data_IF_562948986634
#
_entry.id   IF_562948986634
#
_cell.length_a   1.000
_cell.length_b   1.000
_cell.length_c   1.000
_cell.angle_alpha   90.00
_cell.angle_beta   90.00
_cell.angle_gamma   90.00
#
_symmetry.space_group_name_H-M   'P 1'
#
loop_
_entity.id
_entity.type
_entity.pdbx_description
1 polymer ?
#
# COMPACT_ATOMS: atom_id res chain seq x y z
N UNK A 1 -13.64 -15.81 -11.95
CA UNK A 1 -12.22 -15.96 -11.35
C UNK A 1 -11.33 -14.37 -11.14
N UNK A 2 -11.18 -14.25 -10.23
CA UNK A 2 -10.79 -12.69 -9.44
C UNK A 2 -11.55 -11.83 -10.64
N UNK A 3 -12.34 -11.41 -11.00
CA UNK A 3 -13.68 -10.72 -11.51
C UNK A 3 -13.74 -9.40 -11.11
N UNK A 4 -13.46 -8.36 -11.09
CA UNK A 4 -14.03 -6.65 -10.60
C UNK A 4 -14.85 -6.23 -11.40
N UNK A 5 -15.95 -7.11 -12.12
CA UNK A 5 -16.69 -6.60 -12.90
C UNK A 5 -17.84 -5.40 -12.61
N UNK A 6 -18.44 -4.64 -12.93
CA UNK A 6 -18.98 -3.26 -12.03
C UNK A 6 -18.30 -2.70 -10.78
N UNK A 7 -17.35 -3.40 -10.20
CA UNK A 7 -16.97 -2.77 -8.53
C UNK A 7 -16.44 -1.55 -9.01
N UNK A 8 -17.13 -0.44 -7.83
CA UNK A 8 -16.77 0.83 -7.79
C UNK A 8 -15.64 0.90 -6.96
N UNK A 9 -14.22 1.11 -7.41
CA UNK A 9 -13.04 0.54 -6.39
C UNK A 9 -12.38 2.37 -6.12
N UNK A 10 -12.20 2.71 -5.37
CA UNK A 10 -11.13 4.11 -5.14
C UNK A 10 -9.65 3.66 -4.99
N UNK A 11 -8.96 4.46 -5.51
CA UNK A 11 -7.52 4.16 -4.98
C UNK A 11 -6.73 5.47 -4.73
N UNK A 12 -6.48 5.82 -3.86
CA UNK A 12 -5.63 6.88 -3.22
C UNK A 12 -3.81 6.59 -3.78
N UNK A 13 -3.35 7.68 -3.78
CA UNK A 13 -2.50 7.57 -4.51
C UNK A 13 -1.94 6.88 -5.99
N UNK A 14 -2.68 6.54 -6.63
CA UNK A 14 -3.39 6.01 -7.86
C UNK A 14 -2.49 6.72 -8.85
N UNK A 15 -1.92 7.90 -8.89
CA UNK A 15 -1.31 8.83 -9.84
C UNK A 15 0.33 8.15 -10.26
N UNK A 16 0.86 7.04 -9.13
CA UNK A 16 1.77 6.49 -9.68
C UNK A 16 2.04 5.48 -8.83
N UNK A 17 3.66 4.42 -8.89
CA UNK A 17 4.19 3.20 -8.52
C UNK A 17 3.23 2.09 -8.29
N UNK A 18 3.04 1.71 -6.79
CA UNK A 18 1.89 0.67 -6.66
C UNK A 18 0.55 0.85 -6.91
N UNK A 19 -0.13 2.33 -6.61
CA UNK A 19 -1.53 2.73 -6.76
C UNK A 19 -1.52 3.01 -8.06
N UNK A 20 -0.80 3.30 -9.28
CA UNK A 20 -0.95 3.22 -10.63
C UNK A 20 -1.18 1.76 -10.97
N UNK A 21 -0.18 0.85 -10.94
CA UNK A 21 -0.26 -0.49 -11.55
C UNK A 21 -1.57 -0.94 -10.92
N UNK A 22 -2.23 -0.89 -9.73
CA UNK A 22 -3.47 -1.03 -9.00
C UNK A 22 -4.52 -0.94 -9.99
N UNK A 23 -4.35 0.34 -9.66
CA UNK A 23 -5.73 1.09 -10.40
C UNK A 23 -5.82 0.61 -12.17
N UNK A 24 -4.64 0.56 -12.83
CA UNK A 24 -4.80 -0.13 -14.41
C UNK A 24 -5.13 -1.67 -14.17
N UNK A 25 -4.38 -1.78 -13.17
CA UNK A 25 -5.37 -3.57 -13.03
C UNK A 25 -6.53 -3.47 -12.92
N UNK A 26 -6.80 -3.46 -11.59
CA UNK A 26 -8.67 -3.11 -11.66
C UNK A 26 -9.54 -2.85 -12.65
N UNK A 27 -9.03 -1.70 -13.33
CA UNK A 27 -9.74 -0.97 -14.76
C UNK A 27 -9.54 -2.34 -16.03
N UNK A 28 -8.41 -3.07 -16.06
CA UNK A 28 -8.98 -4.34 -17.08
C UNK A 28 -9.37 -5.45 -16.29
N UNK A 29 -9.74 -5.10 -15.11
CA UNK A 29 -10.34 -6.69 -14.53
C UNK A 29 -12.23 -6.01 -14.52
N UNK A 30 -12.16 -4.78 -15.17
CA UNK A 30 -13.97 -4.41 -15.61
C UNK A 30 -14.42 -3.92 -14.43
N UNK A 31 -13.27 -3.16 -13.21
CA UNK A 31 -13.76 -2.20 -12.00
C UNK A 31 -14.07 -0.77 -12.65
N UNK A 32 -14.93 -0.22 -12.06
CA UNK A 32 -15.15 1.39 -12.51
C UNK A 32 -14.12 1.82 -11.11
N UNK A 33 -12.89 2.67 -12.05
CA UNK A 33 -11.99 2.96 -11.37
C UNK A 33 -12.11 4.83 -10.93
N UNK A 34 -11.50 4.91 -9.38
CA UNK A 34 -11.54 6.35 -8.90
C UNK A 34 -10.04 6.84 -8.87
N UNK A 35 -9.05 7.10 -9.46
CA UNK A 35 -7.56 7.69 -8.72
C UNK A 35 -8.36 8.68 -7.76
N UNK A 36 -7.85 8.96 -6.47
CA UNK A 36 -7.10 10.04 -5.61
C UNK A 36 -5.96 10.15 -5.17
N UNK A 37 -5.56 11.36 -5.94
CA UNK A 37 -4.31 11.74 -5.84
C UNK A 37 -3.69 13.52 -5.81
N UNK A 38 -3.02 13.56 -5.01
CA UNK A 38 -2.75 15.24 -4.68
C UNK A 38 -2.39 15.57 -6.43
N UNK A 39 -0.95 15.47 -7.00
CA UNK A 39 -0.95 15.70 -7.97
C UNK A 39 -2.18 15.52 -9.22
N UNK A 40 -1.88 16.14 -10.29
CA UNK A 40 -2.71 16.14 -11.45
C UNK A 40 -2.68 14.32 -12.35
N UNK A 41 -3.03 13.30 -12.16
CA UNK A 41 -3.38 12.37 -12.85
C UNK A 41 -4.73 11.89 -13.83
N UNK A 42 -5.24 13.46 -14.21
CA UNK A 42 -6.57 13.21 -14.97
C UNK A 42 -6.05 12.35 -16.64
N UNK A 43 -4.79 13.38 -17.36
CA UNK A 43 -4.84 12.46 -18.87
C UNK A 43 -4.12 10.92 -18.06
N UNK A 44 -3.63 10.54 -17.34
CA UNK A 44 -3.40 8.85 -16.88
C UNK A 44 -4.47 8.55 -16.76
N UNK A 45 -5.45 8.94 -16.18
CA UNK A 45 -6.61 8.15 -15.89
C UNK A 45 -7.21 7.95 -16.59
N UNK A 46 -7.88 9.07 -17.67
CA UNK A 46 -8.64 8.97 -19.01
C UNK A 46 -7.55 7.87 -20.24
N UNK A 47 -6.49 7.78 -19.64
CA UNK A 47 -5.77 6.49 -20.89
C UNK A 47 -6.37 5.27 -20.49
N UNK A 48 -6.92 5.04 -19.73
CA UNK A 48 -7.50 3.45 -19.19
C UNK A 48 -9.03 3.55 -18.45
N UNK A 49 -9.72 4.68 -18.58
CA UNK A 49 -10.85 4.51 -18.66
C UNK A 49 -11.31 4.53 -17.34
N UNK A 50 -10.08 5.27 -16.71
CA UNK A 50 -10.48 5.75 -15.27
C UNK A 50 -10.89 7.25 -14.79
N UNK A 51 -12.14 7.44 -13.44
CA UNK A 51 -12.11 8.73 -13.08
C UNK A 51 -10.99 9.06 -12.33
N UNK A 52 -10.43 10.72 -12.68
CA UNK A 52 -9.41 11.03 -11.37
C UNK A 52 -10.02 12.13 -10.59
N UNK A 53 -10.08 12.47 -9.43
CA UNK A 53 -10.55 13.47 -8.46
C UNK A 53 -9.30 13.43 -7.51
N UNK A 54 -8.93 15.41 -7.49
CA UNK A 54 -7.73 15.85 -6.29
C UNK A 54 -8.27 15.66 -5.26
N UNK A 55 -7.01 15.24 -4.50
CA UNK A 55 -7.07 14.81 -3.44
C UNK A 55 -5.71 14.67 -2.36
N UNK A 56 -5.93 15.63 -1.74
CA UNK A 56 -4.45 15.36 -0.23
C UNK A 56 -5.52 14.34 1.08
N UNK A 57 -4.39 13.48 0.90
CA UNK A 57 -5.28 12.45 1.87
C UNK A 57 -4.88 13.02 3.36
N UNK A 58 -4.40 13.73 3.61
CA UNK A 58 -3.71 14.22 4.90
C UNK A 58 -4.80 15.54 5.41
N UNK A 59 -5.33 16.17 4.17
CA UNK A 59 -6.66 17.11 4.47
C UNK A 59 -8.17 16.14 4.70
N UNK A 60 -8.84 15.96 5.80
CA UNK A 60 -9.90 14.90 6.36
C UNK A 60 -10.84 15.71 5.60
N UNK A 61 -11.62 17.06 5.04
CA UNK A 61 -12.06 17.26 4.39
C UNK A 61 -12.25 17.20 3.26
N UNK A 62 -10.82 16.82 2.33
CA UNK A 62 -10.87 16.85 0.59
C UNK A 62 -11.29 15.32 0.78
N UNK A 63 -10.93 14.30 1.93
CA UNK A 63 -11.70 13.10 2.05
C UNK A 63 -13.07 12.78 1.87
N UNK A 64 -13.78 13.48 2.81
CA UNK A 64 -14.95 13.59 2.69
C UNK A 64 -15.59 13.96 1.84
N UNK A 65 -15.12 14.93 0.92
CA UNK A 65 -15.27 15.26 -0.23
C UNK A 65 -15.70 14.29 -1.37
N UNK A 66 -14.13 13.62 -1.74
CA UNK A 66 -14.01 12.32 -2.49
C UNK A 66 -14.71 11.54 -2.34
N UNK A 67 -15.44 10.79 -0.69
CA UNK A 67 -16.47 9.90 -0.90
C UNK A 67 -17.34 10.01 -1.38
N UNK A 68 -18.39 11.66 -0.77
CA UNK A 68 -19.37 12.28 -1.52
C UNK A 68 -19.23 12.08 -2.70
N UNK A 69 -18.53 12.86 -3.70
CA UNK A 69 -18.51 12.53 -4.66
C UNK A 69 -18.75 11.63 -5.43
N UNK A 70 -17.46 10.11 -5.10
CA UNK A 70 -18.01 8.82 -5.36
C UNK A 70 -19.40 8.29 -5.21
N UNK A 71 -19.61 8.30 -4.42
CA UNK A 71 -21.60 8.07 -3.82
C UNK A 71 -22.53 9.13 -4.68
N UNK A 72 -22.20 10.39 -5.51
CA UNK A 72 -23.11 11.04 -5.54
C UNK A 72 -22.99 10.01 -7.44
N UNK A 73 -21.34 10.15 -8.12
CA UNK A 73 -21.64 9.20 -9.06
C UNK A 73 -22.13 8.07 -9.20
N UNK A 74 -21.51 6.90 -8.30
CA UNK A 74 -21.69 5.56 -8.65
C UNK A 74 -23.02 4.87 -7.46
N UNK A 75 -22.84 5.79 -6.00
CA UNK A 75 -24.19 4.89 -5.36
C UNK A 75 -23.64 4.18 -4.14
N UNK A 76 -22.35 3.54 -4.58
CA UNK A 76 -21.88 2.46 -3.51
C UNK A 76 -20.30 2.41 -3.57
N UNK A 77 -19.75 1.95 -2.51
CA UNK A 77 -18.25 2.06 -2.88
C UNK A 77 -18.51 0.24 -2.83
N UNK A 78 -17.42 -0.54 -3.25
CA UNK A 78 -16.96 -1.91 -2.94
C UNK A 78 -15.66 -2.46 -2.82
N UNK A 79 -14.53 -1.19 -3.44
CA UNK A 79 -13.46 -1.56 -3.21
C UNK A 79 -12.46 -0.26 -2.39
N UNK A 80 -12.14 -0.13 -1.66
CA UNK A 80 -10.96 1.22 -0.97
C UNK A 80 -9.72 0.36 -1.15
N UNK A 81 -8.56 1.05 -1.66
CA UNK A 81 -7.26 0.82 -1.49
C UNK A 81 -6.33 2.27 -1.34
N UNK A 82 -5.84 2.28 -0.19
CA UNK A 82 -4.93 3.09 0.40
C UNK A 82 -3.91 3.14 0.17
N UNK A 83 -3.01 3.05 -0.90
CA UNK A 83 -1.65 3.53 -0.97
C UNK A 83 -0.76 5.27 -1.45
N UNK A 84 -1.82 5.64 -1.05
CA UNK A 84 -1.22 7.31 -0.82
C UNK A 84 -0.11 7.23 0.40
N UNK A 85 1.03 7.63 0.06
CA UNK A 85 2.08 7.94 1.13
C UNK A 85 3.15 8.59 0.91
N UNK A 86 3.83 8.81 1.51
CA UNK A 86 5.54 9.85 1.28
C UNK A 86 6.48 9.01 2.53
N UNK A 87 7.54 9.20 1.99
CA UNK A 87 8.73 9.28 2.59
C UNK A 87 9.75 10.07 2.61
N UNK A 88 10.03 10.51 3.82
CA UNK A 88 11.12 11.63 3.79
C UNK A 88 12.82 11.23 3.57
N UNK A 89 13.35 12.59 4.00
CA UNK A 89 14.66 12.62 4.81
C UNK A 89 15.01 11.48 5.54
N UNK A 90 15.93 9.97 5.33
CA UNK A 90 16.33 9.40 6.16
C UNK A 90 17.54 9.43 7.22
N UNK A 91 17.18 9.84 8.34
CA UNK A 91 17.98 10.32 9.06
C UNK A 91 17.85 9.33 10.93
N UNK A 92 19.00 9.06 11.42
CA UNK A 92 19.26 8.67 12.82
C UNK A 92 18.12 9.53 13.33
N UNK A 93 17.65 8.43 14.02
CA UNK A 93 16.77 8.78 15.10
C UNK A 93 17.00 9.91 16.35
N UNK A 94 17.68 10.41 16.76
CA UNK A 94 18.26 11.41 17.12
C UNK A 94 17.94 12.89 16.23
N UNK A 95 18.03 12.56 15.21
CA UNK A 95 18.12 13.46 14.37
C UNK A 95 16.53 13.84 13.30
N UNK A 96 15.45 13.07 14.25
CA UNK A 96 14.02 13.04 13.18
C UNK A 96 13.62 14.36 13.91
N UNK A 97 13.23 15.23 12.97
CA UNK A 97 12.21 16.66 13.78
C UNK A 97 11.07 15.78 14.19
N UNK A 98 10.07 16.58 15.13
CA UNK A 98 9.05 16.13 15.35
C UNK A 98 8.12 16.80 14.37
N UNK A 99 8.19 17.84 13.48
CA UNK A 99 7.50 18.06 12.11
C UNK A 99 7.48 17.00 11.37
N UNK A 100 8.63 15.86 10.78
CA UNK A 100 8.74 15.01 9.82
C UNK A 100 7.85 13.74 10.69
N UNK A 101 8.20 13.32 12.08
CA UNK A 101 7.31 12.60 12.57
C UNK A 101 5.79 12.90 12.19
N UNK A 102 5.31 14.45 12.55
CA UNK A 102 3.76 14.40 12.35
C UNK A 102 3.56 14.56 10.70
N UNK A 103 4.32 14.69 9.80
CA UNK A 103 3.94 14.67 8.37
C UNK A 103 4.05 13.33 8.00
N UNK A 104 4.08 12.43 8.53
CA UNK A 104 4.49 10.98 8.27
C UNK A 104 3.40 10.25 8.95
N UNK A 105 2.78 10.39 9.65
CA UNK A 105 1.43 10.21 10.53
C UNK A 105 0.63 10.65 9.76
N UNK A 106 0.33 12.43 9.39
CA UNK A 106 -0.79 12.83 8.93
C UNK A 106 -1.08 12.16 7.49
N UNK A 107 0.26 11.70 6.62
CA UNK A 107 0.10 11.18 5.32
C UNK A 107 -0.24 9.54 5.22
N UNK A 108 0.54 9.02 6.06
CA UNK A 108 0.76 7.69 5.92
C UNK A 108 -0.71 6.97 6.77
N UNK A 109 -0.78 7.25 7.94
CA UNK A 109 -1.51 6.83 8.75
C UNK A 109 -3.28 7.58 8.99
N UNK A 110 -3.08 8.74 9.22
CA UNK A 110 -4.21 9.88 9.61
C UNK A 110 -4.92 9.58 7.75
N UNK A 111 -4.38 9.35 7.17
CA UNK A 111 -4.86 9.79 5.39
C UNK A 111 -5.92 8.76 5.42
N UNK A 112 -5.24 7.04 6.00
CA UNK A 112 -5.50 5.66 5.57
C UNK A 112 -6.50 5.87 6.51
N UNK A 113 -6.74 6.41 8.09
CA UNK A 113 -8.10 6.55 8.75
C UNK A 113 -8.74 7.15 8.55
N UNK A 114 -8.84 8.44 7.74
CA UNK A 114 -9.90 9.31 7.24
C UNK A 114 -10.99 8.59 6.13
N UNK A 115 -9.76 7.84 5.04
CA UNK A 115 -10.14 7.14 3.55
C UNK A 115 -11.05 5.95 4.09
N UNK A 116 -10.76 5.06 5.80
CA UNK A 116 -11.71 4.18 5.75
C UNK A 116 -12.59 4.62 6.67
N UNK A 117 -12.65 5.53 7.57
CA UNK A 117 -13.83 6.55 8.42
C UNK A 117 -14.54 6.94 7.47
N UNK A 118 -14.44 7.45 6.22
CA UNK A 118 -15.85 7.76 5.47
C UNK A 118 -15.88 7.41 4.88
N UNK A 119 -15.07 5.74 3.76
CA UNK A 119 -15.46 5.18 3.07
C UNK A 119 -16.71 3.72 3.33
N UNK A 120 -16.00 3.45 4.99
CA UNK A 120 -16.92 2.12 5.50
C UNK A 120 -18.34 2.54 5.54
N UNK A 121 -19.21 3.19 5.82
CA UNK A 121 -20.61 3.75 6.20
C UNK A 121 -21.01 3.40 4.93
N UNK A 122 -20.54 3.30 3.23
CA UNK A 122 -21.01 3.32 2.17
C UNK A 122 -20.67 2.40 1.39
N UNK A 123 -20.16 0.96 2.00
CA UNK A 123 -19.33 -0.14 1.43
C UNK A 123 -20.51 -0.89 2.20
N UNK A 124 -21.22 -1.85 1.52
CA UNK A 124 -22.16 -3.36 1.98
C UNK A 124 -21.57 -4.66 0.98
N UNK A 125 -20.46 -5.02 2.16
CA UNK A 125 -19.71 -5.86 2.08
C UNK A 125 -18.72 -5.34 0.72
N UNK A 126 -17.44 -6.19 0.76
CA UNK A 126 -16.34 -5.21 0.17
C UNK A 126 -15.33 -5.33 0.31
N UNK A 127 -14.23 -4.59 0.08
CA UNK A 127 -12.91 -4.88 0.50
C UNK A 127 -12.06 -3.78 0.30
N UNK A 128 -11.35 -3.30 1.78
CA UNK A 128 -9.86 -2.73 2.21
C UNK A 128 -9.18 -3.17 2.33
N UNK A 129 -8.29 -2.44 1.46
CA UNK A 129 -6.75 -3.04 1.12
C UNK A 129 -5.96 -1.75 1.38
N UNK A 130 -4.81 -2.20 2.75
CA UNK A 130 -4.37 -0.44 2.84
C UNK A 130 -2.67 -0.96 2.27
N UNK A 131 -1.90 -0.46 1.55
CA UNK A 131 -0.40 -0.33 1.26
C UNK A 131 0.50 0.05 2.85
N UNK A 132 0.87 -0.62 3.73
CA UNK A 132 1.47 -0.87 4.81
C UNK A 132 3.32 -0.70 3.78
N UNK A 133 3.85 -1.29 4.67
CA UNK A 133 5.94 -1.73 4.26
C UNK A 133 6.31 -2.43 5.49
N UNK A 134 7.58 -3.45 4.54
CA UNK A 134 8.37 -4.61 6.08
C UNK A 134 8.79 -3.69 7.06
N UNK A 135 9.12 -2.54 6.74
CA UNK A 135 9.77 -1.55 7.45
C UNK A 135 8.45 -1.13 8.69
N UNK A 136 7.23 -1.60 8.98
CA UNK A 136 6.19 -1.76 9.56
C UNK A 136 6.59 -2.92 10.53
N UNK A 137 7.08 -3.96 10.14
CA UNK A 137 7.58 -5.05 10.78
C UNK A 137 8.84 -5.16 11.02
N UNK A 138 9.89 -4.48 10.61
CA UNK A 138 11.20 -4.83 11.09
C UNK A 138 11.76 -3.30 11.23
N UNK A 139 12.77 -3.37 12.20
CA UNK A 139 13.73 -1.92 12.95
C UNK A 139 14.45 -1.94 11.27
N UNK A 140 14.28 -0.59 10.76
CA UNK A 140 15.28 -0.18 9.20
C UNK A 140 15.78 1.18 9.77
N UNK A 141 17.39 0.97 10.41
CA UNK A 141 17.88 2.16 10.60
C UNK A 141 17.07 3.21 9.58
N UNK A 142 17.32 4.67 10.26
CA UNK A 142 16.87 5.97 9.89
C UNK A 142 15.70 5.72 9.31
N UNK A 143 15.04 5.20 9.61
CA UNK A 143 13.31 5.21 9.10
C UNK A 143 11.93 5.13 9.85
N UNK A 144 13.10 5.91 11.55
CA UNK A 144 11.79 5.73 12.79
C UNK A 144 10.63 6.40 12.15
N UNK A 145 10.67 7.51 11.34
CA UNK A 145 8.78 8.27 10.99
C UNK A 145 8.14 7.07 9.96
N UNK A 146 8.85 6.47 9.27
CA UNK A 146 8.47 6.04 8.49
C UNK A 146 7.73 4.81 8.58
N UNK A 147 8.42 3.94 9.21
CA UNK A 147 8.31 2.49 10.07
C UNK A 147 6.92 2.86 11.42
N UNK A 148 7.54 3.39 11.90
CA UNK A 148 6.17 4.32 12.64
C UNK A 148 4.61 4.45 12.62
N UNK A 149 4.65 5.38 11.74
CA UNK A 149 3.23 5.54 10.83
C UNK A 149 3.14 4.56 10.37
N UNK A 150 3.95 3.59 8.85
CA UNK A 150 3.55 2.07 8.54
C UNK A 150 2.99 0.66 9.69
N UNK A 151 3.72 1.04 10.61
CA UNK A 151 3.13 0.47 12.13
C UNK A 151 1.43 0.41 12.46
N UNK A 152 1.60 1.61 12.43
CA UNK A 152 -0.39 2.57 12.71
C UNK A 152 -1.08 2.06 11.45
N UNK A 153 -0.72 1.82 10.19
CA UNK A 153 -1.72 1.16 9.17
C UNK A 153 -1.56 -0.55 9.47
N UNK A 154 -0.90 -1.04 9.95
CA UNK A 154 -0.98 -2.44 10.14
C UNK A 154 -2.20 -2.63 11.52
N UNK A 155 -1.88 -1.77 12.63
CA UNK A 155 -2.20 -1.82 13.77
C UNK A 155 -4.42 -1.48 13.41
N UNK A 156 -4.19 -0.27 12.67
CA UNK A 156 -5.76 -0.04 12.20
C UNK A 156 -5.97 -0.51 11.33
N UNK A 157 -5.21 -1.46 10.51
CA UNK A 157 -5.88 -2.69 9.51
C UNK A 157 -6.92 -3.96 10.57
N UNK A 158 -5.96 -4.26 11.59
CA UNK A 158 -6.49 -5.29 12.41
C UNK A 158 -7.99 -4.94 13.15
N UNK A 159 -7.68 -3.89 13.81
CA UNK A 159 -8.27 -2.80 14.63
C UNK A 159 -10.30 -2.96 13.06
N UNK A 160 -10.01 -2.43 12.40
CA UNK A 160 -10.96 -2.03 11.32
C UNK A 160 -11.40 -3.75 10.91
N UNK A 161 -11.17 -4.44 10.73
CA UNK A 161 -11.28 -5.68 10.51
C UNK A 161 -11.97 -6.74 11.79
N UNK A 162 -12.11 -6.09 12.58
CA UNK A 162 -12.72 -6.56 13.70
C UNK A 162 -14.26 -5.67 13.49
N UNK A 163 -14.33 -4.60 13.45
CA UNK A 163 -14.89 -3.65 13.64
C UNK A 163 -15.97 -3.28 12.56
N UNK A 164 -15.48 -3.61 11.63
CA UNK A 164 -16.40 -3.84 9.94
C UNK A 164 -17.13 -4.87 9.86
N UNK A 165 -16.75 -6.26 10.66
CA UNK A 165 -16.85 -7.64 10.07
C UNK A 165 -18.46 -7.91 9.88
N UNK A 166 -19.21 -7.31 10.66
CA UNK A 166 -20.49 -7.58 10.63
C UNK A 166 -21.48 -6.81 9.35
N UNK A 167 -20.27 -5.81 8.77
CA UNK A 167 -21.25 -5.15 7.67
C UNK A 167 -20.65 -5.77 6.37
N UNK A 168 -19.98 -7.02 6.53
CA UNK A 168 -18.93 -8.02 5.47
C UNK A 168 -18.20 -7.59 4.91
N UNK A 169 -17.12 -6.38 5.44
CA UNK A 169 -16.24 -5.72 4.56
C UNK A 169 -14.98 -6.48 5.32
N UNK A 170 -14.06 -6.84 4.43
CA UNK A 170 -12.91 -7.78 4.79
C UNK A 170 -11.78 -6.30 4.68
N UNK A 171 -10.82 -6.20 5.96
CA UNK A 171 -9.83 -5.02 5.71
C UNK A 171 -8.51 -5.90 6.34
N UNK A 172 -7.37 -5.56 4.63
CA UNK A 172 -6.19 -6.28 4.91
C UNK A 172 -5.38 -5.12 4.82
N UNK A 173 -3.67 -5.55 4.80
CA UNK A 173 -2.85 -4.69 4.40
C UNK A 173 -1.73 -5.78 3.57
N UNK A 174 -1.15 -5.12 2.84
CA UNK A 174 0.03 -5.67 2.48
C UNK A 174 1.02 -4.77 2.76
N UNK A 175 2.52 -5.25 2.60
CA UNK A 175 3.61 -4.92 3.25
C UNK A 175 4.66 -5.04 2.06
N UNK A 176 4.94 -4.07 1.03
CA UNK A 176 5.83 -4.74 0.49
C UNK A 176 7.82 -3.98 0.58
N UNK A 177 8.50 -5.16 0.54
CA UNK A 177 9.83 -4.45 0.42
C UNK A 177 9.76 -3.75 -0.63
N UNK A 178 11.34 -3.44 -0.91
CA UNK A 178 11.85 -1.99 -2.23
C UNK A 178 10.98 -2.37 -3.65
N UNK A 179 10.11 -1.41 -4.00
CA UNK A 179 9.79 -1.84 -5.36
C UNK A 179 10.09 -0.24 -6.17
N UNK A 180 10.63 -1.37 -7.34
CA UNK A 180 10.63 0.18 -8.37
C UNK A 180 9.68 0.90 -8.47
N UNK A 181 9.69 1.88 -8.06
CA UNK A 181 8.44 3.26 -8.00
C UNK A 181 9.44 4.35 -7.80
N UNK A 182 8.57 5.55 -8.20
CA UNK A 182 9.12 7.01 -8.44
C UNK A 182 9.59 7.24 -6.45
N UNK A 183 8.99 6.80 -5.77
CA UNK A 183 8.74 6.55 -4.51
C UNK A 183 10.57 6.16 -4.04
N UNK A 184 11.05 4.74 -4.63
CA UNK A 184 12.45 4.57 -4.39
C UNK A 184 13.30 5.54 -5.08
N UNK A 185 12.84 5.49 -6.82
CA UNK A 185 13.81 6.28 -7.22
C UNK A 185 14.23 7.61 -6.77
N UNK A 186 13.62 8.30 -6.41
CA UNK A 186 13.86 9.55 -5.91
C UNK A 186 14.52 9.92 -4.67
N UNK A 187 14.74 8.86 -3.98
CA UNK A 187 15.91 8.95 -2.80
C UNK A 187 16.89 8.95 -3.17
N UNK A 188 17.73 9.78 -2.27
CA UNK A 188 19.49 9.88 -2.74
C UNK A 188 20.13 8.66 -2.81
N UNK A 189 20.06 7.51 -2.05
CA UNK A 189 20.34 6.73 -1.77
C UNK A 189 20.10 5.28 -2.58
N UNK A 190 18.99 5.49 -3.71
CA UNK A 190 18.79 4.72 -4.20
C UNK A 190 19.27 3.38 -4.66
N UNK A 191 20.26 3.47 -5.38
CA UNK A 191 20.81 2.92 -5.92
C UNK A 191 21.55 1.87 -4.84
N UNK A 192 21.91 2.26 -3.97
CA UNK A 192 22.73 1.53 -2.58
C UNK A 192 21.59 0.60 -2.13
N UNK A 193 20.27 1.50 -1.84
CA UNK A 193 19.44 0.48 -2.08
C UNK A 193 18.82 -1.11 -2.34
N UNK A 194 19.13 -0.53 -4.05
CA UNK A 194 18.54 -1.65 -4.86
C UNK A 194 19.60 -2.76 -4.86
N UNK A 195 21.13 -2.26 -4.79
CA UNK A 195 22.33 -2.96 -4.72
C UNK A 195 22.61 -3.90 -3.42
N UNK A 196 21.81 -3.00 -2.21
CA UNK A 196 21.76 -4.40 -1.04
C UNK A 196 20.70 -5.14 -0.58
N UNK A 197 19.07 -4.89 -1.51
CA UNK A 197 18.09 -5.94 -1.90
C UNK A 197 18.64 -6.48 -3.09
N UNK A 198 19.22 -6.66 -4.30
CA UNK A 198 19.78 -7.34 -4.98
C UNK A 198 20.64 -8.23 -4.10
N UNK A 199 21.20 -8.11 -3.33
CA UNK A 199 22.10 -9.15 -2.39
C UNK A 199 21.11 -10.07 -1.40
N UNK A 200 20.48 -9.28 -0.55
CA UNK A 200 19.81 -9.93 0.58
C UNK A 200 18.46 -10.30 0.44
N UNK A 201 17.62 -9.69 -0.84
CA UNK A 201 16.20 -10.68 -0.79
C UNK A 201 16.25 -11.93 -1.37
N UNK A 202 15.81 -12.93 -1.07
CA UNK A 202 15.69 -13.94 -1.70
C UNK A 202 15.47 -14.28 -3.38
N UNK A 203 14.65 -13.44 -3.69
CA UNK A 203 14.33 -13.38 -5.13
C UNK A 203 15.45 -13.00 -5.95
N UNK A 204 16.89 -12.14 -5.09
CA UNK A 204 17.94 -11.36 -5.97
C UNK A 204 17.41 -10.34 -6.57
N UNK A 205 16.26 -9.47 -6.54
CA UNK A 205 16.13 -8.03 -7.08
C UNK A 205 14.87 -7.47 -6.55
N UNK A 206 14.61 -6.22 -6.63
CA UNK A 206 13.80 -5.06 -6.02
C UNK A 206 12.34 -5.95 -6.71
N UNK A 207 11.39 -5.63 -6.36
CA UNK A 207 10.22 -5.92 -6.68
C UNK A 207 9.09 -5.04 -8.33
N UNK A 208 8.42 -5.29 -8.45
CA UNK A 208 7.77 -4.59 -9.32
C UNK A 208 6.63 -4.33 -8.58
N UNK A 209 5.74 -2.84 -9.24
CA UNK A 209 4.61 -2.45 -9.09
C UNK A 209 3.47 -3.57 -9.19
N UNK A 210 3.40 -3.98 -10.07
CA UNK A 210 2.61 -4.92 -10.84
C UNK A 210 2.05 -6.08 -10.07
N UNK A 211 3.36 -6.61 -9.09
CA UNK A 211 3.50 -7.63 -8.48
C UNK A 211 2.46 -7.71 -7.16
N UNK A 212 2.52 -6.18 -6.43
CA UNK A 212 2.08 -5.71 -5.47
C UNK A 212 0.63 -5.27 -5.64
N UNK A 213 0.30 -5.00 -7.00
CA UNK A 213 -0.96 -5.46 -7.49
C UNK A 213 -1.93 -6.04 -7.26
N UNK A 214 -0.99 -7.47 -8.12
CA UNK A 214 -1.54 -8.51 -8.72
C UNK A 214 -2.10 -9.36 -7.13
N UNK A 215 -1.36 -8.77 -5.58
CA UNK A 215 -2.07 -9.21 -4.63
C UNK A 215 -3.00 -8.52 -4.03
N UNK A 216 -2.70 -7.26 -4.49
CA UNK A 216 -4.07 -6.50 -3.98
C UNK A 216 -5.26 -6.61 -5.00
N UNK A 217 -5.08 -7.20 -5.99
CA UNK A 217 -6.53 -7.54 -6.70
C UNK A 217 -6.49 -8.96 -6.49
N UNK A 218 -6.16 -9.77 -6.12
CA UNK A 218 -5.95 -10.70 -5.15
C UNK A 218 -7.03 -10.90 -3.69
N UNK A 219 -6.55 -10.03 -3.27
CA UNK A 219 -7.36 -9.84 -1.80
C UNK A 219 -8.81 -9.00 -1.84
N UNK A 220 -8.42 -7.94 -3.22
CA UNK A 220 -10.06 -6.92 -3.29
C UNK A 220 -11.14 -8.03 -4.10
N UNK A 221 -10.91 -9.13 -4.71
CA UNK A 221 -11.91 -9.95 -5.33
C UNK A 221 -12.97 -11.41 -4.31
N UNK A 222 -13.48 -11.23 -4.63
CA UNK A 222 -15.09 -11.91 -3.77
C UNK A 222 -14.37 -13.27 -3.69
N UNK A 223 -13.37 -14.41 -4.73
CA UNK A 223 -12.63 -15.26 -4.43
C UNK A 223 -11.75 -15.46 -3.12
N UNK A 224 -11.71 -14.03 -2.60
CA UNK A 224 -10.91 -14.14 -1.14
C UNK A 224 -11.32 -13.58 0.61
N UNK A 225 -12.33 -14.70 0.38
CA UNK A 225 -13.89 -14.09 1.34
C UNK A 225 -13.46 -14.47 3.00
N UNK A 226 -12.79 -15.03 2.83
CA UNK A 226 -12.38 -15.66 4.33
C UNK A 226 -10.33 -14.86 4.82
N UNK A 227 -10.06 -13.82 3.67
CA UNK A 227 -8.88 -13.48 4.39
C UNK A 227 -9.04 -12.19 5.04
N UNK A 228 -9.19 -11.47 6.23
CA UNK A 228 -9.29 -10.24 6.89
C UNK A 228 -8.54 -10.16 7.85
N UNK A 229 -7.82 -8.92 8.21
CA UNK A 229 -6.96 -8.62 9.43
C UNK A 229 -5.80 -8.69 8.77
N UNK A 230 -5.55 -9.32 7.91
CA UNK A 230 -3.95 -9.76 7.79
C UNK A 230 -3.03 -9.01 7.49
N UNK A 231 -1.64 -8.76 7.25
CA UNK A 231 -0.31 -7.93 7.21
C UNK A 231 0.29 -9.18 6.44
N UNK A 232 0.23 -8.70 4.73
CA UNK A 232 0.89 -10.04 3.85
C UNK A 232 2.19 -9.24 3.66
N UNK A 233 3.37 -9.92 3.78
CA UNK A 233 4.65 -9.39 2.93
C UNK A 233 4.68 -9.80 1.82
N UNK A 234 5.64 -8.85 0.78
CA UNK A 234 5.72 -9.08 -0.35
C UNK A 234 7.18 -8.52 -0.64
N UNK A 235 8.03 -9.24 0.00
CA UNK A 235 9.03 -8.51 -0.17
C UNK A 235 10.73 -9.62 -0.78
N UNK A 236 10.40 -10.59 -1.55
CA UNK A 236 10.94 -11.31 -2.41
C UNK A 236 11.70 -12.07 -1.61
N UNK A 237 11.22 -12.25 -0.35
CA UNK A 237 12.13 -13.37 0.79
C UNK A 237 12.90 -12.52 1.49
N UNK A 238 12.98 -11.29 1.70
CA UNK A 238 13.94 -10.03 2.37
C UNK A 238 13.89 -10.25 3.90
N UNK A 239 12.52 -10.39 4.48
CA UNK A 239 12.80 -10.51 6.10
C UNK A 239 13.31 -11.86 6.96
N UNK A 240 13.71 -13.18 5.86
CA UNK A 240 14.02 -14.07 6.04
C UNK A 240 15.37 -14.13 5.74
N UNK A 241 15.97 -13.31 5.39
CA UNK A 241 17.49 -12.90 4.95
C UNK A 241 18.60 -13.89 5.70
N UNK A 242 18.26 -13.91 7.23
CA UNK A 242 19.00 -14.23 8.08
C UNK A 242 19.36 -16.14 8.08
N UNK A 243 18.27 -16.85 7.45
CA UNK A 243 17.88 -17.82 6.84
C UNK A 243 18.91 -18.11 5.52
N UNK A 244 19.17 -17.31 4.27
CA UNK A 244 19.85 -17.20 3.35
C UNK A 244 20.73 -16.99 3.61
N UNK A 245 21.69 -16.02 4.40
CA UNK A 245 22.91 -15.53 4.86
C UNK A 245 23.78 -17.22 5.88
N UNK A 246 22.83 -17.44 6.62
CA UNK A 246 22.90 -18.37 7.37
C UNK A 246 23.44 -20.12 6.53
N UNK A 247 22.68 -20.25 5.41
CA UNK A 247 22.42 -21.44 4.75
C UNK A 247 23.97 -21.48 3.75
N UNK A 248 25.00 -20.38 3.41
CA UNK A 248 25.45 -19.70 2.60
C UNK A 248 26.71 -20.01 3.62
N UNK A 249 26.62 -19.50 5.11
CA UNK A 249 27.41 -20.01 6.07
C UNK A 249 27.95 -21.38 6.04
N UNK A 250 26.64 -21.94 6.25
CA UNK A 250 26.74 -23.74 6.74
C UNK A 250 27.60 -24.36 5.59
N UNK A 251 26.84 -23.97 4.56
CA UNK A 251 27.39 -24.59 3.36
C UNK A 251 29.15 -24.47 2.89
N UNK A 252 29.61 -23.04 3.32
CA UNK A 252 31.06 -22.70 3.27
C UNK A 252 31.78 -23.26 4.40
N UNK A 253 31.40 -23.64 5.28
CA UNK A 253 32.10 -24.47 6.37
C UNK A 253 31.89 -25.59 6.24
N UNK A 254 31.02 -26.46 5.86
CA UNK A 254 30.85 -28.07 5.24
C UNK A 254 31.97 -28.82 4.31
N UNK A 255 32.95 -27.19 3.76
CA UNK A 255 33.74 -27.58 2.88
C UNK A 255 32.82 -28.17 1.51
N UNK A 256 32.88 -28.03 0.11
CA UNK A 256 32.65 -28.33 -1.34
C UNK A 256 33.31 -29.87 -1.27
N UNK A 257 32.43 -31.01 -1.07
CA UNK A 257 33.13 -32.51 -1.61
C UNK A 257 34.15 -32.18 -2.44
#
# INVERSE_FOLDING_TARGET
MFSLEGKIAIVTGGGSGIGLATARRFASAGAKVVIANRSDASALAEGFGATYLPVDVAEESQVKALVAEVIRRHGRIDILVNSAGLIDDMLPIAEVSAEAMRRHFEVNSMGVWATMRHAAPHMAGGSIINVSSVAALLGVATYAAYSASKAAVVSLTQTAAVELADQGIRVNCVCPGSIDTPMLRQQANADIEIGFIEKAAAAGRIGQPEEVAALIHFLAADDCRYITGQAIMIDGGLLNIHAHALVETVIAARGTP
#
